data_IF_861044801370
#
_entry.id   IF_861044801370
#
_cell.length_a   1.000
_cell.length_b   1.000
_cell.length_c   1.000
_cell.angle_alpha   90.00
_cell.angle_beta   90.00
_cell.angle_gamma   90.00
#
_symmetry.space_group_name_H-M   'P 1'
#
loop_
_entity.id
_entity.type
_entity.pdbx_description
1 polymer ?
#
# COMPACT_ATOMS: atom_id res chain seq x y z
N UNK A 1 1.34 -44.68 -6.83
CA UNK A 1 2.71 -43.74 -6.26
C UNK A 1 3.41 -42.76 -7.23
N UNK A 2 3.18 -42.84 -8.38
CA UNK A 2 3.40 -41.68 -9.17
C UNK A 2 2.71 -40.45 -9.71
N UNK A 3 1.62 -41.20 -9.33
CA UNK A 3 -0.14 -39.79 -9.58
C UNK A 3 0.19 -39.04 -8.01
N UNK A 4 -0.03 -39.95 -6.62
CA UNK A 4 0.17 -39.88 -5.79
C UNK A 4 1.35 -38.85 -5.44
N UNK A 5 2.60 -39.11 -5.33
CA UNK A 5 3.76 -38.36 -5.54
C UNK A 5 3.60 -36.81 -6.44
N UNK A 6 2.96 -36.71 -7.93
CA UNK A 6 2.25 -35.20 -8.59
C UNK A 6 1.69 -34.83 -7.79
N UNK A 7 0.20 -35.05 -6.88
CA UNK A 7 -0.60 -34.81 -6.64
C UNK A 7 -0.15 -33.99 -5.22
N UNK A 8 0.91 -35.18 -4.43
CA UNK A 8 1.74 -34.07 -3.28
C UNK A 8 2.16 -32.93 -3.61
N UNK A 9 2.67 -32.88 -4.66
CA UNK A 9 3.80 -31.67 -5.22
C UNK A 9 2.77 -30.40 -5.69
N UNK A 10 1.67 -31.01 -6.35
CA UNK A 10 0.65 -30.10 -6.50
C UNK A 10 0.35 -29.22 -5.45
N UNK A 11 0.12 -30.09 -4.14
CA UNK A 11 -0.75 -29.55 -3.28
C UNK A 11 0.38 -28.77 -1.89
N UNK A 12 1.95 -29.03 -2.21
CA UNK A 12 2.78 -28.29 -1.75
C UNK A 12 2.61 -26.60 -2.45
N UNK A 13 2.78 -26.90 -3.90
CA UNK A 13 2.75 -25.58 -4.80
C UNK A 13 1.64 -24.89 -4.40
N UNK A 14 0.17 -24.87 -4.75
CA UNK A 14 -0.57 -24.26 -4.56
C UNK A 14 -0.87 -23.42 -2.93
N UNK A 15 -0.32 -24.63 -1.90
CA UNK A 15 -0.21 -23.88 -0.59
C UNK A 15 0.42 -22.92 -0.36
N UNK A 16 1.37 -22.74 -1.23
CA UNK A 16 2.34 -21.79 -1.27
C UNK A 16 2.03 -20.17 -1.81
N UNK A 17 1.23 -20.47 -2.90
CA UNK A 17 0.79 -19.33 -3.41
C UNK A 17 -0.99 -19.06 -2.56
N UNK A 18 -1.65 -19.61 -2.14
CA UNK A 18 -2.58 -19.28 -1.68
C UNK A 18 -1.79 -18.71 0.41
N UNK A 19 -0.97 -18.93 0.68
CA UNK A 19 -0.68 -18.65 2.03
C UNK A 19 0.63 -17.32 1.86
N UNK A 20 0.84 -16.92 0.53
CA UNK A 20 1.66 -15.41 0.24
C UNK A 20 0.74 -14.17 0.99
N UNK A 21 1.49 -13.63 1.33
CA UNK A 21 0.63 -12.39 2.48
C UNK A 21 1.50 -11.03 1.48
N UNK A 22 -0.03 -10.40 1.84
CA UNK A 22 0.36 -9.07 0.67
C UNK A 22 1.41 -8.14 1.88
N UNK A 23 1.00 -8.01 2.88
CA UNK A 23 1.86 -7.74 3.90
C UNK A 23 3.36 -7.96 4.09
N UNK A 24 3.69 -9.27 3.15
CA UNK A 24 4.99 -9.96 3.74
C UNK A 24 5.93 -8.81 2.93
N UNK A 25 5.65 -7.71 2.36
CA UNK A 25 7.42 -6.62 2.13
C UNK A 25 7.22 -5.53 2.87
N UNK A 26 6.47 -5.16 3.67
CA UNK A 26 6.07 -4.13 4.66
C UNK A 26 7.12 -5.29 6.12
N UNK A 27 7.00 -6.56 6.30
CA UNK A 27 7.61 -7.01 7.52
C UNK A 27 9.16 -7.19 7.26
N UNK A 28 9.93 -6.96 6.14
CA UNK A 28 10.72 -7.07 5.71
C UNK A 28 11.65 -5.55 6.42
N UNK A 29 12.46 -5.82 7.23
CA UNK A 29 13.44 -4.61 7.92
C UNK A 29 13.72 -3.53 6.91
N UNK A 30 14.06 -1.93 6.86
CA UNK A 30 14.07 -1.24 6.39
C UNK A 30 13.40 -1.25 4.68
N UNK A 31 12.80 -2.24 4.39
CA UNK A 31 12.03 -2.34 3.37
C UNK A 31 10.36 -1.22 3.14
N UNK A 32 10.60 -0.37 2.57
CA UNK A 32 9.37 0.92 2.66
C UNK A 32 8.72 0.44 1.12
N UNK A 33 8.00 -0.38 0.43
CA UNK A 33 7.12 -0.53 -0.81
C UNK A 33 6.43 0.69 -0.79
N UNK A 34 6.04 1.22 -2.07
CA UNK A 34 5.17 1.66 -2.81
C UNK A 34 3.60 1.16 -2.97
N UNK A 35 2.65 1.68 -3.22
CA UNK A 35 1.54 1.23 -3.45
C UNK A 35 0.78 0.31 -4.17
N UNK A 36 2.47 0.54 -5.75
CA UNK A 36 2.01 -0.55 -6.78
C UNK A 36 2.60 -1.84 -6.41
N UNK A 37 3.13 -2.04 -5.31
CA UNK A 37 3.37 -2.88 -4.94
C UNK A 37 2.36 -4.25 -4.20
N UNK A 38 0.88 -3.66 -3.85
CA UNK A 38 0.09 -4.32 -3.30
C UNK A 38 -0.90 -4.71 -4.70
N UNK A 39 -0.74 -3.57 -5.58
CA UNK A 39 -1.56 -4.49 -6.74
C UNK A 39 -0.68 -4.95 -7.77
N UNK A 40 0.27 -5.29 -8.08
CA UNK A 40 1.26 -5.87 -8.42
C UNK A 40 1.22 -7.14 -8.00
N UNK A 41 1.30 -7.35 -6.63
CA UNK A 41 0.77 -8.80 -5.63
C UNK A 41 -0.41 -9.27 -6.72
N UNK A 42 -1.26 -8.38 -5.99
CA UNK A 42 -2.90 -8.88 -5.95
C UNK A 42 -3.00 -9.64 -8.06
N UNK A 43 -2.82 -8.63 -8.52
CA UNK A 43 -1.86 -9.13 -10.28
C UNK A 43 -1.51 -10.73 -10.46
N UNK A 44 -0.62 -10.48 -10.03
CA UNK A 44 0.55 -11.50 -9.99
C UNK A 44 -0.36 -12.85 -9.45
N UNK A 45 -0.65 -12.54 -8.13
CA UNK A 45 -1.61 -13.95 -7.52
C UNK A 45 -2.71 -13.81 -8.54
N UNK A 46 -3.76 -13.15 -9.12
CA UNK A 46 -4.79 -13.81 -9.53
C UNK A 46 -4.19 -14.67 -11.07
N UNK A 47 -3.59 -14.21 -11.47
CA UNK A 47 -2.87 -14.89 -12.41
C UNK A 47 -2.18 -15.99 -12.35
N UNK A 48 -1.83 -16.01 -11.55
CA UNK A 48 -0.53 -17.69 -10.54
C UNK A 48 -2.27 -18.50 -10.31
N UNK A 49 -3.24 -17.94 -9.57
CA UNK A 49 -4.38 -18.88 -9.38
C UNK A 49 -5.19 -19.36 -10.77
N UNK A 50 -5.62 -18.35 -11.84
CA UNK A 50 -6.15 -18.35 -12.85
C UNK A 50 -5.37 -19.78 -13.63
N UNK A 51 -3.80 -19.53 -14.01
CA UNK A 51 -3.27 -20.72 -14.25
C UNK A 51 -3.03 -22.03 -13.79
N UNK A 52 -2.93 -22.09 -12.30
CA UNK A 52 -3.54 -22.86 -11.66
C UNK A 52 -4.43 -24.01 -11.62
N UNK A 53 -5.87 -23.14 -11.78
CA UNK A 53 -7.37 -23.13 -12.31
C UNK A 53 -7.28 -23.99 -13.61
N UNK A 54 -7.18 -23.42 -14.02
CA UNK A 54 -6.76 -24.04 -15.69
C UNK A 54 -6.39 -25.15 -16.04
N UNK A 55 -4.77 -25.34 -14.91
CA UNK A 55 -3.90 -26.87 -15.25
C UNK A 55 -5.37 -27.78 -14.36
N UNK A 56 -5.37 -27.49 -13.19
CA UNK A 56 -6.38 -28.77 -12.45
C UNK A 56 -8.10 -28.73 -13.22
N UNK A 57 -8.18 -27.66 -14.15
CA UNK A 57 -9.34 -28.13 -14.63
C UNK A 57 -9.04 -28.57 -16.44
N UNK A 58 -7.90 -29.00 -16.67
CA UNK A 58 -7.59 -29.56 -17.81
C UNK A 58 -7.82 -31.03 -18.25
N UNK A 59 -8.32 -31.85 -18.75
CA UNK A 59 -8.91 -32.78 -19.62
C UNK A 59 -7.89 -34.43 -19.10
N UNK A 60 -6.62 -33.94 -18.53
CA UNK A 60 -5.50 -34.41 -18.34
C UNK A 60 -5.97 -35.02 -17.09
N UNK A 61 -5.67 -33.84 -16.08
CA UNK A 61 -6.09 -33.73 -14.33
C UNK A 61 -7.31 -34.40 -14.24
N UNK A 62 -8.46 -33.96 -14.77
CA UNK A 62 -9.77 -34.40 -14.60
C UNK A 62 -9.93 -36.34 -14.80
N UNK A 63 -9.52 -36.41 -15.70
CA UNK A 63 -9.20 -38.14 -15.84
C UNK A 63 -8.33 -38.68 -14.45
N UNK A 64 -7.13 -37.81 -14.12
CA UNK A 64 -7.00 -38.74 -13.48
C UNK A 64 -7.83 -38.55 -12.11
N UNK A 65 -8.16 -37.67 -11.77
CA UNK A 65 -9.50 -37.49 -10.83
C UNK A 65 -10.51 -38.26 -10.45
N UNK A 66 -10.98 -38.57 -11.78
CA UNK A 66 -11.88 -39.73 -12.28
C UNK A 66 -11.71 -41.42 -11.71
N UNK A 67 -10.14 -41.39 -12.12
CA UNK A 67 -9.75 -42.77 -11.52
C UNK A 67 -9.15 -42.90 -9.97
N UNK A 68 -9.21 -41.40 -9.50
CA UNK A 68 -9.13 -41.79 -7.87
C UNK A 68 -10.50 -41.94 -7.58
N UNK A 69 -11.29 -41.21 -7.87
CA UNK A 69 -12.67 -41.09 -7.66
C UNK A 69 -12.93 -43.07 -7.52
N UNK A 70 -12.96 -43.37 -8.42
CA UNK A 70 -13.46 -44.45 -8.74
C UNK A 70 -12.79 -45.94 -8.05
N UNK A 71 -11.12 -45.60 -8.04
CA UNK A 71 -10.28 -46.31 -6.58
C UNK A 71 -10.78 -46.12 -5.26
N UNK A 72 -11.85 -45.48 -4.73
CA UNK A 72 -12.17 -44.46 -4.02
C UNK A 72 -10.82 -44.66 -2.91
N UNK A 73 -9.69 -43.52 -4.08
CA UNK A 73 -8.86 -43.55 -3.39
C UNK A 73 -8.56 -42.29 -2.17
N UNK A 74 -7.94 -42.53 -0.68
CA UNK A 74 -7.85 -41.46 0.15
C UNK A 74 -7.69 -40.26 0.05
N UNK A 75 -6.58 -40.15 -1.07
CA UNK A 75 -6.38 -38.70 -1.50
C UNK A 75 -7.23 -38.24 -2.66
N UNK A 76 -8.39 -38.85 -3.17
CA UNK A 76 -9.49 -37.79 -3.55
C UNK A 76 -10.39 -36.77 -2.92
N UNK A 77 -10.43 -37.29 -1.38
CA UNK A 77 -10.74 -36.24 -0.63
C UNK A 77 -10.29 -34.81 -0.29
N UNK A 78 -8.95 -35.24 -0.57
CA UNK A 78 -7.90 -33.94 -0.24
C UNK A 78 -8.04 -33.29 -1.33
N UNK A 79 -7.78 -34.00 -2.62
CA UNK A 79 -7.45 -33.00 -3.73
C UNK A 79 -8.90 -32.08 -3.73
N UNK A 80 -10.27 -32.83 -3.73
CA UNK A 80 -11.68 -32.18 -3.64
C UNK A 80 -11.13 -30.67 -3.17
N UNK A 81 -10.68 -31.06 -1.31
CA UNK A 81 -10.60 -29.73 -0.49
C UNK A 81 -8.99 -28.76 -1.35
N UNK A 82 -8.39 -29.19 -1.73
CA UNK A 82 -7.49 -28.21 -2.21
C UNK A 82 -8.05 -27.28 -3.54
N UNK A 83 -8.77 -28.28 -4.61
CA UNK A 83 -9.60 -27.78 -5.44
C UNK A 83 -10.46 -26.57 -4.52
N UNK A 84 -11.24 -26.53 -4.01
CA UNK A 84 -12.53 -25.60 -3.44
C UNK A 84 -11.42 -24.45 -2.98
N UNK A 85 -10.30 -24.75 -1.93
CA UNK A 85 -9.57 -23.46 -1.76
C UNK A 85 -9.05 -22.84 -2.73
N UNK A 86 -8.57 -23.19 -3.98
CA UNK A 86 -7.99 -22.64 -5.26
C UNK A 86 -9.49 -21.90 -5.92
N UNK A 87 -10.53 -22.09 -5.78
CA UNK A 87 -11.51 -22.11 -6.22
C UNK A 87 -12.09 -20.24 -6.03
N UNK A 88 -12.00 -20.53 -4.57
CA UNK A 88 -12.14 -19.79 -3.41
C UNK A 88 -11.03 -18.16 -3.52
N UNK A 89 -9.64 -18.71 -3.54
CA UNK A 89 -8.43 -18.16 -3.31
C UNK A 89 -8.82 -17.41 -4.81
N UNK A 90 -9.00 -17.68 -5.62
CA UNK A 90 -8.98 -17.28 -7.50
C UNK A 90 -9.86 -16.44 -7.41
N UNK A 91 -10.95 -16.53 -6.92
CA UNK A 91 -12.30 -15.84 -6.69
C UNK A 91 -11.58 -13.97 -5.94
N UNK A 92 -11.43 -14.59 -4.89
CA UNK A 92 -11.14 -13.17 -4.03
C UNK A 92 -9.80 -12.93 -4.90
N UNK A 93 -8.74 -13.45 -5.51
CA UNK A 93 -7.74 -12.57 -6.13
C UNK A 93 -8.20 -11.80 -7.16
N UNK A 94 -9.11 -12.49 -7.76
CA UNK A 94 -9.89 -11.59 -9.14
C UNK A 94 -10.39 -10.14 -9.26
N UNK A 95 -11.27 -10.29 -7.54
CA UNK A 95 -12.17 -9.56 -7.57
C UNK A 95 -11.41 -8.12 -7.11
N UNK A 96 -10.06 -8.26 -5.80
CA UNK A 96 -9.23 -7.47 -5.70
C UNK A 96 -8.47 -6.87 -6.76
N UNK A 97 -7.66 -7.05 -7.82
CA UNK A 97 -7.94 -7.12 -8.96
C UNK A 97 -8.76 -6.06 -9.40
N UNK A 98 -10.12 -6.34 -9.93
CA UNK A 98 -11.00 -5.42 -10.25
C UNK A 98 -10.86 -4.53 -9.43
N UNK A 99 -10.90 -4.31 -8.59
CA UNK A 99 -11.50 -3.03 -7.30
C UNK A 99 -10.18 -2.21 -7.30
N UNK A 100 -9.14 -2.93 -7.27
CA UNK A 100 -8.04 -2.11 -7.14
C UNK A 100 -7.50 -1.66 -9.11
N UNK A 101 -7.54 -1.94 -9.82
CA UNK A 101 -6.98 -1.51 -10.86
C UNK A 101 -7.23 -0.20 -11.46
N UNK A 102 -8.17 0.24 -11.37
CA UNK A 102 -8.52 1.97 -11.41
C UNK A 102 -7.54 3.08 -10.20
N UNK A 103 -7.07 2.43 -9.40
CA UNK A 103 -6.05 3.19 -8.81
C UNK A 103 -4.76 2.98 -9.29
N UNK A 104 -4.39 2.34 -10.30
CA UNK A 104 -2.94 2.19 -10.52
C UNK A 104 -2.64 3.67 -11.77
N UNK A 105 -3.63 4.45 -12.08
CA UNK A 105 -3.17 5.31 -12.59
C UNK A 105 -2.82 6.32 -11.54
N UNK A 106 -3.41 6.47 -10.50
CA UNK A 106 -3.18 7.67 -9.21
C UNK A 106 -1.84 7.09 -8.84
N UNK A 107 -1.78 6.01 -8.72
CA UNK A 107 -0.54 5.42 -8.29
C UNK A 107 0.82 5.71 -8.78
N UNK A 108 0.68 5.37 -9.87
CA UNK A 108 1.61 5.56 -11.25
C UNK A 108 1.99 7.47 -11.44
N UNK A 109 1.18 7.64 -11.38
CA UNK A 109 0.99 9.47 -11.41
C UNK A 109 1.83 9.80 -9.22
N UNK A 110 1.29 9.51 -9.07
CA UNK A 110 1.90 9.59 -7.30
C UNK A 110 2.98 9.24 -7.59
N UNK A 111 3.73 7.59 -7.98
CA UNK A 111 4.96 7.78 -8.34
C UNK A 111 6.50 8.77 -8.91
N UNK A 112 5.79 8.78 -10.23
CA UNK A 112 6.07 9.65 -11.21
C UNK A 112 6.46 11.16 -11.43
N UNK A 113 5.27 12.14 -10.48
CA UNK A 113 4.71 13.30 -10.67
C UNK A 113 6.39 14.10 -10.16
N UNK A 114 6.49 14.54 -11.60
CA UNK A 114 7.81 15.86 -11.19
C UNK A 114 7.96 16.81 -10.21
N UNK A 115 6.15 17.47 -10.18
CA UNK A 115 6.01 18.47 -8.88
C UNK A 115 5.14 17.71 -7.80
N UNK A 116 5.91 18.13 -6.49
CA UNK A 116 5.19 17.75 -5.54
C UNK A 116 4.17 18.36 -5.05
N UNK A 117 3.77 19.65 -5.46
CA UNK A 117 2.96 20.64 -5.20
C UNK A 117 1.30 19.33 -6.08
N UNK A 118 1.76 18.92 -7.15
CA UNK A 118 1.01 18.68 -7.82
C UNK A 118 -0.29 17.37 -7.30
N UNK A 119 0.88 16.45 -6.17
CA UNK A 119 0.41 15.60 -5.19
C UNK A 119 -1.05 15.65 -4.95
N UNK A 120 -1.18 16.89 -4.29
CA UNK A 120 -2.31 16.88 -3.32
C UNK A 120 -3.90 16.99 -4.58
N UNK A 121 -3.92 16.93 -5.49
CA UNK A 121 -4.84 16.96 -6.81
C UNK A 121 -4.96 15.28 -6.82
N UNK A 122 -4.19 14.23 -6.40
CA UNK A 122 -4.47 12.73 -6.00
C UNK A 122 -4.86 12.54 -4.95
N UNK A 123 -4.84 13.41 -4.18
CA UNK A 123 -5.33 12.63 -2.97
C UNK A 123 -6.76 12.39 -2.46
N UNK A 124 -7.57 13.15 -3.13
CA UNK A 124 -8.82 13.43 -3.43
C UNK A 124 -9.32 12.30 -4.27
N UNK A 125 -9.19 12.07 -5.16
CA UNK A 125 -9.82 10.88 -6.34
C UNK A 125 -9.31 9.81 -5.36
N UNK A 126 -8.26 9.32 -4.39
CA UNK A 126 -8.06 8.31 -4.31
C UNK A 126 -8.38 8.07 -3.13
N UNK A 127 -8.52 8.70 -1.90
CA UNK A 127 -9.63 8.42 -0.73
C UNK A 127 -10.75 8.36 -1.21
N UNK A 128 -11.49 9.32 -2.15
CA UNK A 128 -12.94 8.61 -2.63
C UNK A 128 -12.82 7.07 -3.32
N UNK A 129 -12.14 6.87 -3.98
CA UNK A 129 -11.68 5.16 -4.48
C UNK A 129 -11.83 4.27 -3.70
N UNK A 130 -11.05 4.44 -2.49
CA UNK A 130 -10.50 3.87 -1.06
C UNK A 130 -12.05 3.25 -0.56
N UNK A 131 -12.91 4.86 -0.53
CA UNK A 131 -14.18 4.49 0.29
C UNK A 131 -14.91 3.56 -0.85
N UNK A 132 -14.76 3.64 -2.10
CA UNK A 132 -15.87 3.12 -2.95
C UNK A 132 -15.45 0.99 -2.83
N UNK A 133 -14.18 1.22 -2.96
CA UNK A 133 -13.35 -0.30 -2.63
C UNK A 133 -13.96 -0.83 -1.52
N UNK A 134 -13.91 0.35 -0.27
CA UNK A 134 -15.08 -0.22 0.93
C UNK A 134 -16.10 -0.83 1.04
N UNK A 135 -16.64 0.13 0.54
CA UNK A 135 -18.34 -0.01 0.27
C UNK A 135 -18.77 -1.69 -0.81
N UNK A 136 -18.28 -1.60 -1.63
CA UNK A 136 -18.12 -2.36 -2.84
C UNK A 136 -17.21 -3.79 -3.34
N UNK A 137 -16.74 -3.74 -2.54
CA UNK A 137 -15.53 -4.73 -2.61
C UNK A 137 -15.82 -6.21 -1.76
N UNK A 138 -16.10 -7.24 -1.94
CA UNK A 138 -16.54 -8.63 -1.19
C UNK A 138 -15.13 -8.86 -0.76
N UNK A 139 -14.16 -8.85 -0.80
CA UNK A 139 -12.61 -9.20 -0.35
C UNK A 139 -11.82 -8.05 0.00
N UNK A 140 -11.65 -7.03 -0.51
CA UNK A 140 -10.66 -6.00 -0.07
C UNK A 140 -11.27 -5.23 1.19
N UNK A 141 -12.34 -5.55 0.97
CA UNK A 141 -12.92 -4.39 2.56
C UNK A 141 -12.80 -5.03 3.88
N UNK A 142 -11.13 -5.26 4.22
CA UNK A 142 -10.56 -5.37 5.30
C UNK A 142 -9.73 -4.94 6.09
N UNK A 143 -9.59 -4.77 7.26
CA UNK A 143 -8.93 -4.09 7.85
C UNK A 143 -7.16 -4.23 7.51
N UNK A 144 -6.89 -5.60 7.55
CA UNK A 144 -5.42 -5.67 6.71
C UNK A 144 -5.27 -4.98 5.80
N UNK A 145 -6.40 -5.42 4.75
CA UNK A 145 -5.78 -4.88 3.18
C UNK A 145 -5.72 -3.33 3.06
N UNK A 146 -6.59 -2.48 4.20
CA UNK A 146 -6.78 -0.89 4.08
C UNK A 146 -5.65 -0.49 4.79
N UNK A 147 -4.92 -1.50 5.17
CA UNK A 147 -4.26 -0.80 6.40
C UNK A 147 -2.40 -1.12 5.48
N UNK A 148 -2.05 -2.42 4.69
CA UNK A 148 -1.43 -2.39 4.12
C UNK A 148 -1.60 -1.17 2.95
N UNK A 149 -2.12 -0.97 2.09
CA UNK A 149 -2.42 0.45 1.29
C UNK A 149 -2.40 1.04 1.51
N UNK A 150 -2.76 1.84 2.96
CA UNK A 150 -2.41 2.96 3.27
C UNK A 150 -0.86 3.19 3.59
N UNK A 151 -0.48 2.31 4.49
CA UNK A 151 1.20 2.57 4.69
C UNK A 151 2.20 2.63 3.82
N UNK A 152 1.67 1.71 2.37
CA UNK A 152 2.45 2.19 1.23
C UNK A 152 2.21 3.25 0.60
N UNK A 153 0.95 3.46 0.69
CA UNK A 153 0.78 5.10 0.51
C UNK A 153 1.30 6.22 1.19
N UNK A 154 1.58 6.00 2.26
CA UNK A 154 2.27 6.94 3.07
C UNK A 154 4.02 6.94 3.24
N UNK A 155 4.47 5.68 2.55
CA UNK A 155 5.79 5.55 2.32
C UNK A 155 6.14 6.05 0.94
N UNK A 156 5.20 6.12 -0.29
CA UNK A 156 5.70 6.44 -1.40
C UNK A 156 5.19 8.19 -1.55
N UNK A 157 4.51 8.64 -0.40
CA UNK A 157 4.31 10.31 -0.21
C UNK A 157 5.71 10.86 0.65
N UNK A 158 6.47 9.91 1.29
CA UNK A 158 7.75 10.22 2.00
C UNK A 158 8.79 10.04 1.66
N UNK A 159 8.91 9.07 0.58
CA UNK A 159 9.52 9.16 -1.07
C UNK A 159 9.69 10.05 -1.97
N UNK A 160 8.40 11.08 -2.19
CA UNK A 160 8.14 12.32 -2.79
C UNK A 160 8.97 13.71 -2.10
N UNK A 161 8.26 13.41 -0.84
CA UNK A 161 9.18 14.55 0.03
C UNK A 161 10.42 14.57 0.07
N UNK A 162 11.09 13.39 0.19
CA UNK A 162 12.76 13.24 -0.04
C UNK A 162 13.10 13.74 -0.82
N UNK A 163 12.14 13.44 -1.80
CA UNK A 163 13.62 13.79 -3.33
C UNK A 163 13.20 15.62 -3.48
N UNK A 164 11.87 16.02 -3.05
CA UNK A 164 11.43 17.44 -3.05
C UNK A 164 12.45 17.65 -2.14
N UNK A 165 12.94 17.57 -0.80
CA UNK A 165 13.68 18.08 0.14
C UNK A 165 14.56 16.86 0.30
N UNK A 166 15.86 16.94 0.30
CA UNK A 166 16.60 16.32 -0.19
C UNK A 166 17.44 16.48 1.14
N UNK A 167 17.66 15.64 2.31
CA UNK A 167 18.27 15.72 3.60
C UNK A 167 19.69 16.28 3.99
N UNK A 168 20.58 15.49 3.05
CA UNK A 168 21.86 15.97 2.61
C UNK A 168 22.16 17.25 2.49
N UNK A 169 20.92 17.71 1.55
CA UNK A 169 21.16 19.34 0.82
C UNK A 169 20.42 20.43 1.80
N UNK A 170 19.37 19.75 2.93
CA UNK A 170 18.58 20.79 2.99
C UNK A 170 19.70 21.60 4.45
N UNK A 171 20.84 21.59 4.58
CA UNK A 171 21.41 22.19 5.55
C UNK A 171 22.36 23.04 5.09
N UNK A 172 22.61 22.65 3.48
CA UNK A 172 23.70 23.46 2.87
C UNK A 172 22.67 24.42 1.71
N UNK A 173 21.53 24.20 1.97
CA UNK A 173 21.12 25.37 0.77
C UNK A 173 20.40 26.59 1.61
N UNK A 174 19.73 27.75 0.87
CA UNK A 174 19.63 29.03 1.44
C UNK A 174 18.67 28.80 2.92
N UNK A 175 18.72 29.35 4.12
CA UNK A 175 17.80 28.86 5.38
C UNK A 175 16.30 29.23 4.64
N UNK A 176 15.94 30.37 4.32
CA UNK A 176 14.54 30.68 3.60
C UNK A 176 14.20 29.96 2.83
N UNK A 177 14.92 29.24 1.99
CA UNK A 177 14.61 28.41 0.70
C UNK A 177 14.49 26.85 1.27
N UNK A 178 14.96 26.56 2.30
CA UNK A 178 14.73 25.31 3.54
C UNK A 178 13.38 25.16 4.20
N UNK A 179 13.48 26.64 4.79
CA UNK A 179 12.09 26.99 5.49
C UNK A 179 10.71 27.19 4.34
N UNK A 180 10.72 27.14 3.25
CA UNK A 180 9.82 27.27 2.33
C UNK A 180 9.50 25.92 1.89
N UNK A 181 10.31 25.34 1.54
CA UNK A 181 10.56 23.46 1.44
C UNK A 181 9.55 22.89 2.15
N UNK A 182 10.47 23.05 3.39
CA UNK A 182 9.83 22.59 4.63
C UNK A 182 8.20 22.73 5.03
N UNK A 183 7.86 23.66 5.01
CA UNK A 183 6.53 24.14 5.06
C UNK A 183 5.59 23.64 3.96
N UNK A 184 6.04 23.53 2.71
CA UNK A 184 5.19 23.04 1.96
C UNK A 184 5.14 21.99 1.53
N UNK A 185 6.41 21.17 2.41
CA UNK A 185 6.36 19.69 2.90
C UNK A 185 5.12 19.04 3.88
N UNK A 186 5.23 19.77 5.03
CA UNK A 186 4.40 19.62 6.17
C UNK A 186 2.88 20.37 5.74
N UNK A 187 2.57 21.13 4.80
CA UNK A 187 1.11 21.57 4.45
C UNK A 187 0.60 20.19 3.46
N UNK A 188 1.55 19.91 2.24
CA UNK A 188 1.07 18.52 1.62
C UNK A 188 0.39 17.08 2.48
N UNK A 189 1.52 17.09 3.26
CA UNK A 189 1.62 15.73 4.01
C UNK A 189 0.36 15.80 5.42
N UNK A 190 0.26 16.94 5.62
CA UNK A 190 -0.73 17.32 6.48
C UNK A 190 -2.13 16.95 5.54
N UNK A 191 -2.50 17.91 4.53
CA UNK A 191 -3.41 17.74 3.70
C UNK A 191 -4.08 16.09 3.32
N UNK A 192 -3.02 15.55 2.75
CA UNK A 192 -3.39 14.43 2.97
C UNK A 192 -3.76 13.62 4.35
N UNK A 193 -3.67 13.73 5.35
CA UNK A 193 -4.25 13.28 6.68
C UNK A 193 -5.30 13.76 6.67
N UNK A 194 -5.85 14.82 6.26
CA UNK A 194 -7.13 15.95 6.60
C UNK A 194 -7.85 15.12 5.61
N UNK A 195 -7.56 14.65 4.16
CA UNK A 195 -8.54 13.96 3.12
C UNK A 195 -9.06 12.87 4.31
N UNK A 196 -7.88 11.86 4.57
CA UNK A 196 -8.42 10.85 5.01
C UNK A 196 -9.02 11.05 5.84
N UNK A 197 -9.21 12.00 7.46
CA UNK A 197 -10.10 12.02 8.38
C UNK A 197 -11.22 12.28 7.97
N UNK A 198 -11.92 13.34 6.94
CA UNK A 198 -12.88 13.68 6.14
C UNK A 198 -13.63 12.11 5.93
N UNK A 199 -12.58 11.43 4.70
CA UNK A 199 -13.52 9.83 4.38
C UNK A 199 -13.46 8.94 5.63
N UNK A 200 -12.98 9.24 6.56
CA UNK A 200 -12.78 8.17 7.92
C UNK A 200 -14.12 8.59 8.52
N UNK A 201 -15.45 9.91 8.46
CA UNK A 201 -16.22 10.50 8.40
C UNK A 201 -17.24 9.94 7.85
N UNK A 202 -16.80 10.46 6.45
CA UNK A 202 -17.98 9.79 5.40
C UNK A 202 -17.93 8.24 5.70
N UNK A 203 -17.13 7.28 6.16
CA UNK A 203 -16.96 5.62 5.93
C UNK A 203 -17.87 5.75 7.03
N UNK A 204 -17.82 6.51 8.42
CA UNK A 204 -19.11 5.91 9.47
C UNK A 204 -20.12 6.31 8.90
N UNK A 205 -20.67 7.53 7.93
CA UNK A 205 -22.02 7.55 7.82
C UNK A 205 -22.28 6.58 6.75
N UNK A 206 -21.63 6.68 5.66
CA UNK A 206 -21.87 5.55 4.61
C UNK A 206 -22.03 3.80 4.69
N UNK A 207 -21.31 4.02 5.64
CA UNK A 207 -20.95 2.33 6.24
C UNK A 207 -21.17 1.87 7.79
N UNK A 208 -22.08 1.80 8.14
CA UNK A 208 -22.42 2.49 9.82
C UNK A 208 -22.06 0.49 9.92
N UNK A 209 -22.30 -0.49 8.97
CA UNK A 209 -22.38 -1.46 9.35
C UNK A 209 -21.01 -2.19 9.78
N UNK A 210 -19.93 -1.21 8.45
CA UNK A 210 -18.46 -1.96 8.73
C UNK A 210 -17.73 -0.61 8.39
N UNK A 211 -17.69 0.64 9.61
CA UNK A 211 -16.97 1.58 9.36
C UNK A 211 -15.54 1.52 9.49
N UNK A 212 -14.52 2.72 8.56
CA UNK A 212 -12.82 2.77 9.30
C UNK A 212 -12.88 2.89 10.43
N UNK A 213 -12.71 1.75 11.31
CA UNK A 213 -12.27 1.65 12.68
C UNK A 213 -10.93 1.07 12.53
N UNK A 214 -9.79 1.67 11.87
CA UNK A 214 -8.08 1.50 12.47
C UNK A 214 -7.80 2.16 13.40
N UNK A 215 -7.06 1.76 13.94
CA UNK A 215 -5.80 2.61 15.00
C UNK A 215 -4.73 3.53 14.23
N UNK A 216 -4.91 4.98 14.26
CA UNK A 216 -4.43 5.85 13.16
C UNK A 216 -2.61 5.40 12.76
N UNK A 217 -2.15 5.21 14.65
CA UNK A 217 -0.88 4.90 14.64
C UNK A 217 -0.81 3.37 13.92
N UNK A 218 -1.28 2.36 13.11
CA UNK A 218 -1.20 1.24 12.08
C UNK A 218 -1.04 2.17 10.78
N UNK A 219 -1.50 2.99 10.70
CA UNK A 219 -1.82 3.38 9.19
C UNK A 219 -0.45 4.93 8.82
N UNK A 220 -0.38 5.85 9.94
CA UNK A 220 0.57 7.08 10.28
C UNK A 220 1.95 6.84 10.85
N UNK A 221 2.23 5.74 11.73
CA UNK A 221 3.07 5.78 12.89
C UNK A 221 5.14 6.27 12.20
N UNK A 222 5.01 5.66 10.61
CA UNK A 222 6.42 6.03 9.80
C UNK A 222 6.23 7.82 9.50
N UNK A 223 4.64 7.96 8.87
CA UNK A 223 4.36 9.26 8.40
C UNK A 223 4.71 10.15 9.58
N UNK A 224 3.99 10.38 10.62
CA UNK A 224 4.42 10.74 12.17
C UNK A 224 5.31 11.25 12.00
N UNK A 225 6.34 9.95 12.46
CA UNK A 225 7.82 10.26 12.55
C UNK A 225 8.77 11.26 11.65
N UNK A 226 8.36 11.36 10.44
CA UNK A 226 8.99 11.96 9.02
C UNK A 226 8.06 13.47 8.85
N UNK A 227 7.08 13.47 9.97
CA UNK A 227 6.43 15.35 10.06
C UNK A 227 7.31 15.35 11.33
N UNK A 228 7.20 14.68 12.17
CA UNK A 228 8.06 15.16 13.65
C UNK A 228 9.72 15.84 13.10
N UNK A 229 10.11 14.63 12.24
CA UNK A 229 11.47 15.44 11.69
C UNK A 229 11.68 16.55 11.04
N UNK A 230 10.96 16.67 10.19
CA UNK A 230 10.48 17.64 9.26
C UNK A 230 10.08 19.01 9.94
N UNK A 231 9.26 19.12 11.16
CA UNK A 231 9.00 20.40 12.01
C UNK A 231 10.33 20.48 13.25
N UNK A 232 11.34 19.43 13.52
CA UNK A 232 12.71 19.59 14.09
C UNK A 232 13.54 20.52 13.24
N UNK A 233 13.78 20.03 11.56
CA UNK A 233 14.62 20.81 11.19
C UNK A 233 13.88 21.94 10.25
N UNK A 234 12.73 22.51 10.41
CA UNK A 234 12.13 23.27 10.27
C UNK A 234 12.18 24.77 11.19
N UNK A 235 11.96 24.24 12.42
CA UNK A 235 12.60 24.91 13.85
C UNK A 235 13.94 25.13 13.62
N UNK A 236 15.05 24.59 13.35
CA UNK A 236 16.74 24.80 13.18
C UNK A 236 16.58 25.76 12.02
N UNK A 237 15.87 25.60 10.81
CA UNK A 237 16.25 26.52 9.58
C UNK A 237 15.66 28.12 9.40
N UNK A 238 14.65 28.01 10.67
CA UNK A 238 13.70 29.27 11.04
C UNK A 238 15.06 30.28 12.14
N UNK A 239 15.46 29.49 12.65
CA UNK A 239 16.15 29.91 13.71
C UNK A 239 17.51 30.71 13.04
N UNK A 240 18.40 30.01 11.89
CA UNK A 240 19.31 29.88 11.16
C UNK A 240 18.72 31.60 10.37
N UNK A 241 17.69 31.50 9.67
CA UNK A 241 17.12 32.88 9.38
C UNK A 241 16.91 34.11 10.27
N UNK A 242 16.96 34.33 11.31
CA UNK A 242 16.83 34.87 12.31
C UNK A 242 18.25 35.43 12.85
N UNK A 243 19.33 34.67 12.63
CA UNK A 243 20.18 34.77 12.92
C UNK A 243 21.24 35.91 12.01
N UNK A 244 20.88 35.10 10.45
CA UNK A 244 21.11 35.96 9.02
C UNK A 244 20.85 37.55 9.04
N UNK A 245 19.43 37.24 9.34
CA UNK A 245 18.83 38.83 10.13
C UNK A 245 19.62 39.69 10.85
N UNK A 246 20.04 38.88 11.64
CA UNK A 246 20.73 40.14 13.17
C UNK A 246 22.13 40.35 12.51
N UNK A 247 23.28 39.34 11.49
CA UNK A 247 24.62 39.61 10.75
C UNK A 247 24.17 40.97 10.48
N UNK A 248 22.74 41.51 9.23
CA UNK A 248 23.16 42.43 8.42
C UNK A 248 22.68 43.57 9.63
N UNK A 249 21.88 43.48 10.63
CA UNK A 249 21.90 44.91 11.38
C UNK A 249 23.56 44.94 11.76
N UNK A 250 23.62 46.63 10.71
CA UNK A 250 24.44 46.97 11.47
C UNK A 250 24.14 47.78 12.89
N UNK A 251 24.41 47.50 13.92
CA UNK A 251 24.23 48.02 15.29
C UNK A 251 24.92 49.24 15.21
N UNK A 252 24.37 50.46 14.84
CA UNK A 252 25.35 51.92 14.70
C UNK A 252 25.48 52.20 16.55
N UNK A 253 26.30 51.45 17.31
CA UNK A 253 26.42 51.73 18.67
C UNK A 253 27.20 53.44 18.49
N UNK A 254 26.75 54.65 19.20
CA UNK A 254 27.40 55.67 19.41
C UNK A 254 28.23 55.12 20.74
N UNK A 255 29.10 55.61 20.98
CA UNK A 255 30.62 55.07 22.37
C UNK A 255 29.76 55.45 23.08
#
# INVERSE_FOLDING_TARGET
HVLESIIVTWAHQIKNVIKADSEAPLKIPGNHPGPLVELDFWTARAANLNSIYDQLSGEKVQKVVSVLEVAQSTYYPAFQRMFKEVVQARRQANDNVKFLKPLRVYFDRLNLSDEFTDLVALFKPVMHSLLLIWKHSKYYKTAGSFVVLMREICNDLIMQACKYVPGDEIMEMEPQEAVDKLRMTLKILGTFKSYYFDYKGRAAEECPDNPWRFQNSALFSRLDAFLERCHDVLDLSQTAVQFLKLDRVEIGGTK
#
